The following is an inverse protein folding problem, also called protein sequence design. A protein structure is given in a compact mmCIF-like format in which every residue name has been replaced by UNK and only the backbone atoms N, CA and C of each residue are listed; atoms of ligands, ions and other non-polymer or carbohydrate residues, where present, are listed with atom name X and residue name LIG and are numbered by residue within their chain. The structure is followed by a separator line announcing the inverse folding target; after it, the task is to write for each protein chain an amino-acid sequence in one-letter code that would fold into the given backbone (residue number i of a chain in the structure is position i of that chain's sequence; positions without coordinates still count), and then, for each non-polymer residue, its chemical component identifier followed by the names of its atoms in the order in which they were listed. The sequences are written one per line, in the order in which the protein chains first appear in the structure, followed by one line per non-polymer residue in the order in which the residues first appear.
data_IF_951910327816
#
_entry.id   IF_951910327816
#
_cell.length_a   1.000
_cell.length_b   1.000
_cell.length_c   1.000
_cell.angle_alpha   90.00
_cell.angle_beta   90.00
_cell.angle_gamma   90.00
#
_symmetry.space_group_name_H-M   'P 1'
#
loop_
_entity.id
_entity.type
_entity.pdbx_description
1 polymer ?
#
# COMPACT_ATOMS: atom_id res chain seq x y z
N UNK A 1 -0.99 -83.69 -18.87
CA UNK A 1 -2.30 -83.10 -18.91
C UNK A 1 -2.55 -83.48 -17.41
N UNK A 2 -2.08 -82.10 -17.16
CA UNK A 2 -2.79 -80.87 -17.36
C UNK A 2 -4.22 -80.95 -16.78
N UNK A 3 -4.66 -80.14 -15.73
CA UNK A 3 -4.29 -78.63 -14.86
C UNK A 3 -4.62 -78.61 -13.70
N UNK A 4 -4.11 -77.94 -12.96
CA UNK A 4 -4.15 -77.35 -11.34
C UNK A 4 -4.55 -76.13 -11.66
N UNK A 5 -6.11 -75.59 -11.09
CA UNK A 5 -6.77 -74.30 -10.53
C UNK A 5 -6.93 -73.87 -9.12
N UNK A 6 -5.60 -73.60 -8.64
CA UNK A 6 -5.79 -72.75 -7.67
C UNK A 6 -7.15 -71.41 -7.60
N UNK A 7 -7.93 -71.74 -6.35
CA UNK A 7 -8.93 -71.29 -6.70
C UNK A 7 -8.06 -69.76 -5.51
N UNK A 8 -7.57 -68.77 -6.20
CA UNK A 8 -7.16 -67.43 -5.58
C UNK A 8 -8.07 -66.58 -4.92
N UNK A 9 -7.99 -66.45 -4.03
CA UNK A 9 -9.17 -65.47 -3.05
C UNK A 9 -8.53 -63.94 -3.29
N UNK A 10 -9.67 -63.25 -4.10
CA UNK A 10 -9.27 -61.85 -4.44
C UNK A 10 -9.44 -60.89 -3.26
N UNK A 11 -8.77 -60.60 -2.69
CA UNK A 11 -9.07 -59.19 -1.67
C UNK A 11 -9.35 -58.58 -2.06
N UNK A 12 -10.60 -57.70 -1.32
CA UNK A 12 -10.91 -56.61 -1.67
C UNK A 12 -10.21 -55.10 -2.31
N UNK A 13 -10.14 -54.96 -2.91
CA UNK A 13 -9.58 -54.10 -3.53
C UNK A 13 -9.54 -52.82 -2.70
N UNK A 14 -8.91 -52.04 -2.03
CA UNK A 14 -9.09 -50.43 -1.33
C UNK A 14 -9.86 -49.44 -2.26
N UNK A 15 -10.82 -48.56 -1.53
CA UNK A 15 -11.37 -47.69 -2.08
C UNK A 15 -10.94 -46.68 -3.04
N UNK A 16 -10.40 -46.19 -3.97
CA UNK A 16 -9.73 -44.79 -4.37
C UNK A 16 -9.67 -43.89 -3.85
N UNK A 17 -8.58 -43.61 -3.07
CA UNK A 17 -8.60 -42.25 -2.57
C UNK A 17 -8.92 -41.08 -2.96
N UNK A 18 -9.54 -40.24 -3.03
CA UNK A 18 -9.94 -39.32 -3.55
C UNK A 18 -9.13 -38.08 -3.02
N UNK A 19 -7.94 -38.07 -4.12
CA UNK A 19 -7.10 -36.92 -4.06
C UNK A 19 -7.77 -35.80 -4.07
N UNK A 20 -8.56 -35.10 -2.87
CA UNK A 20 -9.21 -34.11 -2.73
C UNK A 20 -7.79 -33.42 -3.63
N UNK A 21 -8.14 -32.86 -4.66
CA UNK A 21 -7.18 -30.86 -5.18
C UNK A 21 -7.87 -30.56 -4.66
N UNK A 22 -7.01 -29.70 -3.24
CA UNK A 22 -6.96 -28.70 -2.60
C UNK A 22 -6.65 -27.42 -3.83
N UNK A 23 -7.69 -27.19 -4.29
CA UNK A 23 -7.87 -25.83 -5.30
C UNK A 23 -7.34 -24.97 -4.33
N UNK A 24 -5.85 -24.72 -4.74
CA UNK A 24 -5.45 -23.93 -4.16
C UNK A 24 -6.05 -22.31 -5.25
N UNK A 25 -6.69 -21.64 -4.05
CA UNK A 25 -7.59 -20.64 -4.30
C UNK A 25 -6.15 -19.26 -4.93
N UNK A 26 -6.23 -18.61 -5.55
CA UNK A 26 -5.39 -18.17 -6.58
C UNK A 26 -5.14 -16.89 -5.78
N UNK A 27 -4.26 -16.84 -5.90
CA UNK A 27 -3.56 -15.64 -5.02
C UNK A 27 -3.99 -14.17 -5.23
N UNK A 28 -4.68 -13.44 -4.44
CA UNK A 28 -5.79 -12.14 -4.94
C UNK A 28 -5.05 -10.80 -5.76
N UNK A 29 -3.92 -11.33 -5.52
CA UNK A 29 -2.64 -10.56 -6.05
C UNK A 29 -1.18 -11.75 -6.74
N UNK A 30 -0.86 -10.75 -8.06
CA UNK A 30 0.09 -11.26 -8.56
C UNK A 30 1.58 -11.71 -7.82
N UNK A 31 1.32 -10.24 -6.61
CA UNK A 31 3.17 -9.58 -6.40
C UNK A 31 2.45 -10.47 -4.33
N UNK A 32 4.11 -10.82 -4.15
CA UNK A 32 4.59 -11.44 -2.90
C UNK A 32 3.86 -9.86 -2.17
N UNK A 33 2.76 -9.84 -0.87
CA UNK A 33 2.43 -8.55 -0.20
C UNK A 33 3.24 -7.68 0.12
N UNK A 34 4.58 -7.98 0.94
CA UNK A 34 5.32 -7.04 1.03
C UNK A 34 6.39 -6.12 0.20
N UNK A 35 6.39 -7.20 -1.00
CA UNK A 35 6.74 -6.41 -2.41
C UNK A 35 5.41 -5.48 -2.77
N UNK A 36 4.06 -5.98 -3.08
CA UNK A 36 2.87 -5.14 -3.31
C UNK A 36 3.20 -3.78 -2.20
N UNK A 37 3.07 -3.54 -1.12
CA UNK A 37 3.30 -2.49 -0.33
C UNK A 37 4.41 -1.81 -0.10
N UNK A 38 5.85 -2.52 -0.25
CA UNK A 38 6.78 -1.32 -0.53
C UNK A 38 6.67 -0.70 -2.03
N UNK A 39 6.35 -1.00 -2.76
CA UNK A 39 6.12 -0.21 -4.46
C UNK A 39 4.76 0.31 -3.97
N UNK A 40 4.24 0.32 -3.55
CA UNK A 40 2.93 1.33 -3.38
C UNK A 40 3.97 2.48 -2.58
N UNK A 41 4.31 2.02 -1.64
CA UNK A 41 5.07 2.86 -0.53
C UNK A 41 6.13 3.89 -1.15
N UNK A 42 6.85 3.53 -2.38
CA UNK A 42 8.11 4.67 -2.94
C UNK A 42 7.20 5.04 -4.01
N UNK A 43 6.37 4.39 -4.46
CA UNK A 43 5.05 5.18 -5.83
C UNK A 43 4.55 6.31 -4.76
N UNK A 44 4.05 6.27 -4.00
CA UNK A 44 3.65 7.44 -3.19
C UNK A 44 4.25 8.59 -2.74
N UNK A 45 5.56 7.84 -2.38
CA UNK A 45 6.69 8.93 -1.87
C UNK A 45 7.29 9.55 -3.06
N UNK A 46 7.39 8.82 -4.27
CA UNK A 46 7.81 9.73 -5.29
C UNK A 46 6.94 10.19 -6.07
N UNK A 47 5.89 10.22 -6.18
CA UNK A 47 4.67 11.18 -6.60
C UNK A 47 5.03 12.26 -5.79
N UNK A 48 5.09 12.30 -4.46
CA UNK A 48 4.65 13.45 -3.70
C UNK A 48 5.82 14.24 -3.50
N UNK A 49 6.99 13.90 -3.92
CA UNK A 49 8.48 14.72 -4.06
C UNK A 49 8.36 15.42 -5.12
N UNK A 50 7.43 14.79 -6.51
CA UNK A 50 7.55 15.15 -7.54
C UNK A 50 6.44 16.63 -7.38
N UNK A 51 5.31 16.28 -6.92
CA UNK A 51 4.59 17.48 -6.58
C UNK A 51 5.08 18.79 -5.49
N UNK A 52 6.43 18.70 -4.37
CA UNK A 52 6.76 19.14 -3.93
C UNK A 52 8.03 20.23 -4.73
N UNK A 53 8.80 19.56 -5.97
CA UNK A 53 9.61 19.78 -6.54
C UNK A 53 9.13 20.80 -7.71
N UNK A 54 7.38 20.78 -8.28
CA UNK A 54 6.67 21.42 -9.02
C UNK A 54 6.48 22.85 -7.99
N UNK A 55 6.07 23.01 -7.14
CA UNK A 55 5.80 24.01 -6.07
C UNK A 55 6.58 24.78 -5.63
N UNK A 56 7.92 24.24 -5.81
CA UNK A 56 9.03 24.70 -5.42
C UNK A 56 9.84 25.67 -6.64
N UNK A 57 9.44 24.54 -7.94
CA UNK A 57 9.94 25.65 -9.16
C UNK A 57 8.80 26.81 -9.49
N UNK A 58 7.70 26.44 -9.22
CA UNK A 58 6.20 27.93 -9.36
C UNK A 58 6.78 28.90 -7.63
N UNK A 59 7.00 28.57 -6.90
CA UNK A 59 7.41 29.93 -5.80
C UNK A 59 9.21 30.21 -6.22
N UNK A 60 9.74 29.74 -6.59
CA UNK A 60 11.27 30.35 -7.12
C UNK A 60 11.34 30.92 -8.41
N UNK A 61 10.33 30.39 -9.49
CA UNK A 61 10.43 30.75 -10.90
C UNK A 61 9.18 32.25 -10.96
N UNK A 62 10.05 32.96 -11.60
CA UNK A 62 9.26 34.62 -12.03
C UNK A 62 7.99 33.83 -13.18
N UNK A 63 7.37 32.70 -12.81
CA UNK A 63 6.23 32.14 -13.96
C UNK A 63 5.03 33.03 -14.12
N UNK A 64 4.62 33.21 -15.05
CA UNK A 64 3.67 33.72 -14.96
C UNK A 64 2.31 32.62 -14.92
N UNK A 65 1.80 32.26 -13.78
CA UNK A 65 0.97 31.23 -13.58
C UNK A 65 -0.01 31.99 -13.68
N UNK A 66 -0.99 30.82 -14.34
CA UNK A 66 -2.66 30.97 -14.53
C UNK A 66 -3.35 31.23 -13.15
N UNK A 67 -4.18 32.20 -13.61
CA UNK A 67 -5.00 32.59 -12.56
C UNK A 67 -5.65 31.80 -11.90
N UNK A 68 -6.10 30.66 -12.13
CA UNK A 68 -6.63 29.22 -11.26
C UNK A 68 -5.31 28.82 -10.09
N UNK A 69 -4.09 28.75 -10.48
CA UNK A 69 -3.18 29.13 -9.80
C UNK A 69 -2.61 29.57 -8.75
N UNK A 70 -2.29 31.23 -9.19
CA UNK A 70 -1.72 32.46 -8.81
C UNK A 70 -2.51 32.81 -7.59
N UNK A 71 -4.10 32.19 -7.51
CA UNK A 71 -4.95 32.32 -6.38
C UNK A 71 -4.25 32.04 -5.15
N UNK A 72 -3.09 30.93 -4.80
CA UNK A 72 -2.55 31.07 -3.33
C UNK A 72 -2.30 32.29 -2.69
N UNK A 73 -1.62 33.26 -3.67
CA UNK A 73 -1.00 34.42 -2.74
C UNK A 73 -1.87 35.12 -1.60
N UNK A 74 -2.84 34.91 -1.23
CA UNK A 74 -3.64 35.62 0.00
C UNK A 74 -4.40 34.60 0.21
N UNK A 75 -4.68 33.75 0.24
CA UNK A 75 -6.10 32.55 0.46
C UNK A 75 -5.64 32.50 2.51
N UNK A 76 -4.48 32.68 2.76
CA UNK A 76 -4.40 31.95 4.26
C UNK A 76 -3.87 33.00 4.88
N UNK A 77 -4.64 33.20 6.19
CA UNK A 77 -4.29 33.28 7.18
C UNK A 77 -2.85 33.30 8.26
N UNK A 78 -1.89 34.00 9.11
CA UNK A 78 -0.45 33.80 9.33
C UNK A 78 -0.65 32.33 9.98
N UNK A 79 -2.10 32.13 10.88
CA UNK A 79 -2.08 31.18 11.64
C UNK A 79 -1.78 29.64 10.21
N UNK A 80 -3.11 30.12 9.32
CA UNK A 80 -2.94 28.65 8.20
C UNK A 80 -1.85 28.62 7.48
N UNK A 81 -0.86 29.57 7.56
CA UNK A 81 0.44 29.79 7.11
C UNK A 81 1.53 28.62 7.09
N UNK A 82 1.09 29.14 8.86
CA UNK A 82 2.29 28.56 9.81
C UNK A 82 1.84 26.93 9.92
N UNK A 83 0.51 26.43 9.73
CA UNK A 83 0.03 25.06 9.55
C UNK A 83 0.89 24.67 8.80
N UNK A 84 0.06 25.30 7.12
CA UNK A 84 0.64 24.51 6.01
C UNK A 84 1.78 24.20 6.21
N UNK A 85 3.13 25.04 6.93
CA UNK A 85 4.63 25.22 6.72
C UNK A 85 4.85 24.19 7.67
N UNK A 86 3.96 23.96 8.57
CA UNK A 86 4.22 22.51 9.47
C UNK A 86 4.14 21.10 8.94
N UNK A 87 2.84 21.27 8.51
CA UNK A 87 2.09 20.11 7.49
C UNK A 87 3.58 19.66 6.63
N UNK A 88 3.94 20.37 5.77
CA UNK A 88 4.75 20.40 4.45
C UNK A 88 5.92 19.59 4.98
N UNK A 89 6.99 20.65 6.44
CA UNK A 89 7.91 19.64 6.40
C UNK A 89 7.89 18.19 7.81
N UNK A 90 6.11 18.47 8.14
CA UNK A 90 5.82 16.83 8.63
C UNK A 90 6.17 15.42 7.41
N UNK A 91 5.58 16.12 6.13
CA UNK A 91 5.30 14.92 5.49
C UNK A 91 6.63 15.27 4.62
N UNK A 92 7.68 15.89 4.46
CA UNK A 92 8.97 15.50 3.78
C UNK A 92 9.55 14.45 4.63
N UNK A 93 9.78 14.65 6.54
CA UNK A 93 10.44 13.16 7.17
C UNK A 93 9.68 12.25 6.57
N UNK A 94 8.19 11.93 6.62
CA UNK A 94 7.59 11.15 6.72
C UNK A 94 7.68 10.68 5.36
N UNK A 95 7.89 11.01 4.08
CA UNK A 95 8.38 10.59 3.10
C UNK A 95 9.87 10.15 2.84
N UNK A 96 10.65 10.57 3.65
CA UNK A 96 12.15 9.89 3.66
C UNK A 96 11.57 8.42 4.55
N UNK A 97 11.18 8.79 5.85
CA UNK A 97 10.86 7.45 6.69
C UNK A 97 10.04 6.25 5.87
N UNK A 98 9.34 6.66 5.01
CA UNK A 98 8.46 5.48 4.31
C UNK A 98 9.33 5.08 2.91
N UNK A 99 9.47 5.65 2.38
CA UNK A 99 10.93 5.42 1.18
C UNK A 99 12.16 4.13 1.82
N UNK A 100 12.59 4.88 2.83
CA UNK A 100 13.82 4.24 3.88
C UNK A 100 13.28 3.05 4.33
N UNK A 101 12.12 2.79 5.12
CA UNK A 101 11.54 1.37 5.54
C UNK A 101 11.05 0.75 4.05
N UNK A 102 10.20 1.35 3.08
CA UNK A 102 9.87 0.84 1.79
C UNK A 102 11.29 -0.49 1.18
N UNK A 103 12.36 0.35 1.05
CA UNK A 103 13.72 0.22 1.09
C UNK A 103 14.55 -0.97 0.97
N UNK A 104 14.63 -1.13 2.56
CA UNK A 104 14.77 -1.96 3.69
C UNK A 104 13.88 -3.04 3.46
N UNK A 105 13.11 -2.91 3.62
CA UNK A 105 12.11 -4.28 3.29
C UNK A 105 12.16 -5.10 2.05
N UNK A 106 12.74 -4.20 0.84
CA UNK A 106 12.67 -5.27 -0.11
C UNK A 106 14.07 -5.47 -0.07
N UNK A 107 14.98 -4.61 0.47
CA UNK A 107 16.63 -5.10 0.50
C UNK A 107 17.19 -6.87 1.36
N UNK A 108 15.68 -6.64 2.22
CA UNK A 108 16.29 -7.47 3.94
C UNK A 108 16.12 -9.11 2.96
N UNK A 109 17.24 -9.76 3.28
CA UNK A 109 17.29 -11.55 2.66
C UNK A 109 15.43 -11.77 3.13
N UNK A 110 15.22 -13.22 2.11
CA UNK A 110 13.87 -14.04 2.32
C UNK A 110 13.66 -14.58 3.63
N UNK A 111 15.08 -14.83 4.74
CA UNK A 111 15.18 -15.72 6.03
C UNK A 111 14.51 -14.55 7.15
N UNK A 112 14.51 -13.39 6.68
CA UNK A 112 14.57 -12.14 7.72
C UNK A 112 12.65 -11.64 7.32
N UNK A 113 11.85 -12.83 7.20
CA UNK A 113 10.38 -12.29 6.99
C UNK A 113 9.71 -11.73 7.72
N UNK A 114 9.72 -11.85 9.13
CA UNK A 114 9.35 -10.98 10.10
C UNK A 114 9.36 -9.45 10.10
N UNK A 115 10.67 -9.36 10.17
CA UNK A 115 11.62 -8.04 9.87
C UNK A 115 11.23 -7.30 8.63
N UNK A 116 11.19 -8.00 7.70
CA UNK A 116 10.53 -7.58 5.91
C UNK A 116 9.34 -6.82 6.42
N UNK A 117 8.45 -7.50 6.99
CA UNK A 117 6.72 -7.41 7.02
C UNK A 117 6.63 -6.08 8.22
N UNK A 118 7.47 -6.23 9.43
CA UNK A 118 7.64 -5.12 10.28
C UNK A 118 7.80 -4.23 9.36
N UNK A 119 8.65 -3.96 8.83
CA UNK A 119 9.38 -2.74 7.90
C UNK A 119 8.38 -2.65 7.08
N UNK A 120 7.29 -3.26 6.35
CA UNK A 120 6.37 -2.94 5.34
C UNK A 120 5.45 -2.50 5.81
N UNK A 121 4.71 -2.81 7.03
CA UNK A 121 3.95 -2.17 7.90
C UNK A 121 4.42 -1.07 8.20
N UNK A 122 5.17 0.00 8.58
CA UNK A 122 6.15 0.71 8.92
C UNK A 122 5.97 1.38 7.89
N UNK A 123 6.46 1.13 6.61
CA UNK A 123 6.40 2.00 5.26
C UNK A 123 4.80 2.31 4.72
N UNK A 124 3.70 1.09 5.11
CA UNK A 124 2.22 1.94 5.05
C UNK A 124 1.71 2.42 5.81
N UNK A 125 2.31 2.70 7.30
CA UNK A 125 1.85 3.35 8.22
C UNK A 125 2.23 5.37 7.87
N UNK A 126 3.18 5.12 7.31
CA UNK A 126 3.93 6.34 7.19
C UNK A 126 3.02 6.66 5.72
N UNK A 127 2.63 5.46 4.75
CA UNK A 127 1.86 6.32 3.90
C UNK A 127 0.55 6.79 4.02
N UNK A 128 -0.16 5.95 4.82
CA UNK A 128 -1.23 6.60 5.41
C UNK A 128 -0.97 7.76 5.82
N UNK A 129 -0.05 7.69 7.03
CA UNK A 129 0.07 9.82 7.27
C UNK A 129 0.15 10.42 6.99
N UNK A 130 1.03 10.24 5.21
CA UNK A 130 1.01 11.23 4.34
C UNK A 130 -0.38 11.51 3.76
N UNK A 131 -0.73 10.53 3.12
CA UNK A 131 -1.89 10.86 2.53
C UNK A 131 -3.05 11.63 3.59
N UNK A 132 -3.21 11.19 4.57
CA UNK A 132 -3.90 12.33 5.86
C UNK A 132 -3.45 13.51 5.96
N UNK A 133 -1.55 13.87 5.81
CA UNK A 133 -1.29 15.15 5.59
C UNK A 133 -1.72 15.77 4.79
N UNK A 134 -1.95 15.08 3.18
CA UNK A 134 -2.84 15.41 2.06
C UNK A 134 -4.06 15.94 1.86
N UNK A 135 -4.74 15.42 2.81
CA UNK A 135 -6.25 15.37 2.93
C UNK A 135 -6.18 16.90 3.70
N UNK A 136 -5.14 16.81 5.09
CA UNK A 136 -5.68 18.62 5.49
C UNK A 136 -5.02 19.33 5.12
N UNK A 137 -3.77 19.38 3.83
CA UNK A 137 -4.04 20.60 3.06
C UNK A 137 -5.01 20.80 2.05
N UNK A 138 -5.52 19.45 1.54
CA UNK A 138 -6.78 20.14 0.94
C UNK A 138 -7.71 20.74 1.63
N UNK A 139 -7.82 20.41 2.80
CA UNK A 139 -8.56 20.99 3.68
C UNK A 139 -8.91 22.20 3.96
N UNK A 140 -7.02 22.84 4.33
CA UNK A 140 -6.83 24.29 4.20
C UNK A 140 -7.64 25.14 3.23
N UNK A 141 -7.06 24.58 2.14
CA UNK A 141 -7.54 25.52 0.62
C UNK A 141 -8.93 25.30 0.70
N UNK A 142 -9.54 24.23 0.92
CA UNK A 142 -10.88 24.26 0.73
C UNK A 142 -11.63 25.21 1.51
N UNK A 143 -11.02 24.88 3.10
CA UNK A 143 -11.50 26.12 3.82
C UNK A 143 -11.22 27.57 3.30
N UNK A 144 -10.16 27.79 2.81
CA UNK A 144 -9.58 29.52 2.36
C UNK A 144 -10.46 30.11 1.27
N UNK A 145 -10.78 28.56 0.29
CA UNK A 145 -11.62 29.31 -1.18
C UNK A 145 -12.07 28.35 -1.47
N UNK A 146 -13.74 28.03 -0.54
CA UNK A 146 -14.44 27.06 -0.60
C UNK A 146 -15.10 26.81 -2.77
N UNK A 147 -14.65 28.03 -2.84
CA UNK A 147 -15.46 27.89 -4.87
C UNK A 147 -14.33 27.07 -5.68
N UNK A 148 -13.04 26.85 -4.86
CA UNK A 148 -11.84 26.02 -5.83
C UNK A 148 -12.02 24.81 -6.38
N UNK A 149 -12.83 24.90 -7.48
CA UNK A 149 -13.40 23.47 -8.02
C UNK A 149 -12.17 22.58 -8.33
N UNK A 150 -10.72 22.95 -8.71
CA UNK A 150 -9.54 21.83 -9.11
C UNK A 150 -9.55 21.50 -7.70
N UNK A 151 -9.35 22.02 -6.74
CA UNK A 151 -8.78 21.67 -5.43
C UNK A 151 -9.92 20.38 -5.15
N UNK A 152 -11.10 21.03 -5.03
CA UNK A 152 -12.16 19.67 -4.92
C UNK A 152 -11.69 18.48 -5.51
N UNK A 153 -11.73 18.67 -6.93
CA UNK A 153 -12.13 17.24 -7.85
C UNK A 153 -10.62 16.65 -7.76
N UNK A 154 -9.03 17.46 -6.97
CA UNK A 154 -7.82 16.83 -7.05
C UNK A 154 -8.03 16.39 -5.28
N UNK A 155 -9.09 16.73 -4.73
CA UNK A 155 -9.08 16.18 -3.05
C UNK A 155 -9.70 14.77 -3.14
N UNK A 156 -10.64 14.93 -3.70
CA UNK A 156 -11.46 13.59 -4.30
C UNK A 156 -10.98 12.18 -5.07
N UNK A 157 -10.08 12.73 -5.90
CA UNK A 157 -9.08 12.10 -6.77
C UNK A 157 -8.49 11.59 -5.38
N UNK A 158 -7.50 12.00 -4.63
CA UNK A 158 -6.37 11.67 -4.24
C UNK A 158 -6.62 10.65 -2.96
N UNK A 159 -8.22 11.75 -1.82
CA UNK A 159 -8.82 10.49 -0.86
C UNK A 159 -9.26 9.62 -1.57
N UNK A 160 -9.91 9.22 -2.81
CA UNK A 160 -9.92 8.01 -3.19
C UNK A 160 -8.66 6.95 -3.78
N UNK A 161 -8.07 7.48 -4.16
CA UNK A 161 -7.54 6.48 -4.73
C UNK A 161 -6.24 6.45 -3.75
N UNK A 162 -5.59 7.03 -3.18
CA UNK A 162 -4.43 6.49 -2.35
C UNK A 162 -5.32 5.65 -0.94
N UNK A 163 -6.44 6.33 -0.22
CA UNK A 163 -7.12 5.55 0.85
C UNK A 163 -7.23 3.83 0.04
N UNK A 164 -7.87 3.96 -1.27
CA UNK A 164 -8.12 2.46 -1.67
C UNK A 164 -7.15 1.45 -1.53
N UNK A 165 -5.44 2.59 -2.10
CA UNK A 165 -4.57 1.87 -2.39
C UNK A 165 -3.77 1.42 -0.96
N UNK A 166 -4.26 2.05 -0.07
CA UNK A 166 -3.30 1.68 1.46
C UNK A 166 -4.41 0.59 2.03
N UNK A 167 -5.53 0.60 1.41
CA UNK A 167 -6.76 -0.78 2.69
C UNK A 167 -6.16 -2.03 1.16
N UNK A 168 -6.38 -1.92 0.00
CA UNK A 168 -5.63 -2.96 -0.95
C UNK A 168 -4.21 -3.57 0.04
N UNK A 169 -2.88 -2.52 0.06
CA UNK A 169 -2.08 -2.86 0.62
C UNK A 169 -2.05 -3.86 1.98
N UNK A 170 -3.21 -3.07 3.22
CA UNK A 170 -3.46 -3.84 4.17
C UNK A 170 -3.59 -5.02 4.36
N UNK A 171 -5.03 -5.18 3.60
CA UNK A 171 -5.61 -6.67 3.13
C UNK A 171 -4.65 -7.49 2.45
N UNK A 172 -3.83 -7.34 1.88
CA UNK A 172 -2.45 -8.40 1.11
C UNK A 172 -1.39 -8.54 2.31
N UNK A 173 -1.02 -7.54 3.52
CA UNK A 173 -0.59 -7.82 4.18
C UNK A 173 -1.61 -8.85 5.49
N UNK A 174 -2.73 -8.70 5.82
CA UNK A 174 -3.28 -8.98 6.75
C UNK A 174 -4.09 -10.94 6.31
N UNK A 175 -4.34 -10.92 4.86
CA UNK A 175 -4.88 -11.64 3.72
C UNK A 175 -3.96 -12.88 4.01
N UNK A 176 -2.59 -12.96 4.54
CA UNK A 176 -2.11 -14.28 4.81
C UNK A 176 -1.56 -14.67 6.01
N UNK A 177 -2.37 -13.99 7.30
CA UNK A 177 -2.17 -14.60 8.30
C UNK A 177 -3.49 -15.71 8.47
N UNK A 178 -4.32 -15.75 7.95
CA UNK A 178 -5.69 -16.91 8.30
C UNK A 178 -5.28 -17.88 7.37
N UNK A 179 -4.24 -18.14 6.29
CA UNK A 179 -3.65 -19.21 5.45
C UNK A 179 -2.25 -19.47 6.22
N UNK A 180 -1.53 -18.94 6.88
CA UNK A 180 -0.60 -19.31 7.82
C UNK A 180 -1.19 -20.20 8.77
N UNK A 181 -1.88 -19.53 9.32
CA UNK A 181 -2.45 -20.50 10.62
C UNK A 181 -3.32 -21.86 10.37
N UNK A 182 -3.46 -21.72 8.84
CA UNK A 182 -4.18 -23.24 8.41
C UNK A 182 -3.03 -23.78 8.24
N UNK A 183 -2.02 -23.19 7.36
CA UNK A 183 -0.87 -24.39 7.18
C UNK A 183 -0.10 -24.76 8.34
N UNK A 184 0.11 -24.02 9.36
CA UNK A 184 0.91 -24.17 10.59
C UNK A 184 0.14 -25.10 11.20
N UNK A 185 -1.46 -24.89 11.45
CA UNK A 185 -2.19 -26.21 12.00
C UNK A 185 -2.57 -27.05 11.79
N UNK A 186 -2.15 -27.77 10.34
CA UNK A 186 -1.99 -28.40 9.71
C UNK A 186 -0.38 -29.62 10.12
N UNK A 187 0.15 -28.96 11.10
CA UNK A 187 1.55 -29.24 11.57
C UNK A 187 1.31 -29.59 13.03
N UNK A 188 -0.01 -29.99 13.46
CA UNK A 188 -0.28 -31.04 15.01
C UNK A 188 -0.29 -31.92 14.71
N UNK A 189 0.90 -32.72 15.04
CA UNK A 189 0.85 -34.10 15.53
C UNK A 189 1.01 -34.82 14.10
#
# INVERSE_FOLDING_TARGET
MADKEDKKLAAPLPPPVAVEDKKRAAPLFPLPAVQLVCLWALLTAAVMSVVFAVIYVLDQGDIDLPSWVSRYGGMFTDAGIAELGAIIEGWKWCSVGQSAAAALALLLPARRRLSRRALACVALAAAATNHLMVARVNFLFLTADPGWIPMWVSSAVNVYYLGKGDLYCLMALLGREDRQYEVLGLLKF
#
